data_IF_865115232263
#
_entry.id   IF_865115232263
#
_cell.length_a   1.000
_cell.length_b   1.000
_cell.length_c   1.000
_cell.angle_alpha   90.00
_cell.angle_beta   90.00
_cell.angle_gamma   90.00
#
_symmetry.space_group_name_H-M   'P 1'
#
loop_
_entity.id
_entity.type
_entity.pdbx_description
1 polymer ?
#
# COMPACT_ATOMS: atom_id res chain seq x y z
N UNK A 1 30.16 -15.45 -18.04
CA UNK A 1 28.92 -14.97 -18.03
C UNK A 1 28.42 -14.06 -17.05
N UNK A 2 28.38 -12.80 -17.81
CA UNK A 2 28.17 -11.10 -17.12
C UNK A 2 26.52 -11.39 -17.03
N UNK A 3 26.23 -11.52 -16.02
CA UNK A 3 24.74 -11.44 -15.41
C UNK A 3 24.52 -10.31 -15.33
N UNK A 4 23.98 -9.48 -16.33
CA UNK A 4 23.91 -8.11 -16.80
C UNK A 4 22.24 -7.95 -15.53
N UNK A 5 22.11 -6.77 -14.87
CA UNK A 5 21.90 -6.26 -14.22
C UNK A 5 20.62 -5.62 -15.23
N UNK A 6 19.39 -6.20 -14.23
CA UNK A 6 17.95 -5.25 -15.06
C UNK A 6 18.21 -3.71 -14.75
N UNK A 7 18.32 -2.81 -15.85
CA UNK A 7 18.06 -1.64 -15.12
C UNK A 7 17.29 -1.13 -15.05
N UNK A 8 15.84 -2.14 -15.30
CA UNK A 8 14.69 -1.20 -14.87
C UNK A 8 13.48 -2.25 -14.16
N UNK A 9 12.82 -1.60 -13.34
CA UNK A 9 11.87 -2.41 -12.25
C UNK A 9 10.93 -3.35 -13.18
N UNK A 10 10.55 -4.84 -12.89
CA UNK A 10 9.71 -5.77 -13.04
C UNK A 10 8.21 -4.62 -13.70
N UNK A 11 7.92 -4.69 -14.46
CA UNK A 11 6.38 -4.33 -15.13
C UNK A 11 4.88 -4.70 -13.84
N UNK A 12 4.69 -5.86 -13.46
CA UNK A 12 4.36 -6.23 -12.23
C UNK A 12 4.31 -5.37 -11.60
N UNK A 13 5.53 -5.33 -10.71
CA UNK A 13 5.76 -4.58 -9.52
C UNK A 13 5.39 -3.01 -9.88
N UNK A 14 5.79 -2.28 -10.93
CA UNK A 14 5.49 -0.92 -11.11
C UNK A 14 4.26 -0.60 -10.92
N UNK A 15 3.21 -1.83 -11.80
CA UNK A 15 1.58 -1.34 -11.84
C UNK A 15 1.48 -1.96 -10.37
N UNK A 16 1.90 -2.42 -9.77
CA UNK A 16 0.91 -2.59 -8.02
C UNK A 16 1.75 -1.14 -7.20
N UNK A 17 3.00 -1.27 -7.40
CA UNK A 17 3.32 0.18 -6.97
C UNK A 17 2.05 1.74 -6.82
N UNK A 18 2.16 1.62 -8.60
CA UNK A 18 1.05 2.61 -8.53
C UNK A 18 -0.32 2.79 -8.50
N UNK A 19 -1.06 1.36 -8.02
CA UNK A 19 -2.57 0.80 -7.69
C UNK A 19 -2.11 1.22 -5.89
N UNK A 20 -1.31 0.72 -5.50
CA UNK A 20 -0.94 0.91 -3.79
C UNK A 20 -0.53 2.38 -3.63
N UNK A 21 -0.61 4.00 -4.70
CA UNK A 21 -0.22 5.19 -5.11
C UNK A 21 -1.77 5.72 -4.84
N UNK A 22 -2.52 5.04 -5.68
CA UNK A 22 -3.85 5.44 -5.87
C UNK A 22 -4.49 5.25 -4.65
N UNK A 23 -4.42 3.71 -3.79
CA UNK A 23 -4.82 3.80 -2.91
C UNK A 23 -4.57 4.72 -1.60
N UNK A 24 -3.31 4.98 -1.40
CA UNK A 24 -3.13 6.06 -0.78
C UNK A 24 -3.51 7.43 -1.10
N UNK A 25 -3.39 7.49 -2.15
CA UNK A 25 -4.25 8.56 -2.56
C UNK A 25 -5.70 9.02 -1.91
N UNK A 26 -6.72 8.31 -2.46
CA UNK A 26 -7.70 7.94 -1.66
C UNK A 26 -7.83 8.20 -0.15
N UNK A 27 -7.28 7.32 0.61
CA UNK A 27 -7.38 7.05 1.91
C UNK A 27 -6.41 8.62 2.41
N UNK A 28 -5.52 9.13 1.76
CA UNK A 28 -5.73 10.61 2.11
C UNK A 28 -6.46 11.50 1.72
N UNK A 29 -6.92 11.60 0.80
CA UNK A 29 -8.14 12.42 1.15
C UNK A 29 -9.61 12.04 1.42
N UNK A 30 -9.99 10.79 1.79
CA UNK A 30 -10.75 10.48 2.71
C UNK A 30 -10.07 11.23 4.62
N UNK A 31 -9.01 10.88 4.86
CA UNK A 31 -8.28 11.51 5.95
C UNK A 31 -8.31 12.90 6.34
N UNK A 32 -7.58 13.84 5.55
CA UNK A 32 -7.98 14.95 5.37
C UNK A 32 -9.35 15.58 5.30
N UNK A 33 -10.28 14.90 4.42
CA UNK A 33 -11.73 15.01 4.79
C UNK A 33 -12.51 15.34 6.07
N UNK A 34 -12.13 13.87 6.85
CA UNK A 34 -12.47 13.91 8.46
C UNK A 34 -11.69 15.13 9.08
N UNK A 35 -10.66 15.38 9.08
CA UNK A 35 -9.58 16.44 9.74
C UNK A 35 -10.46 17.97 9.22
N UNK A 36 -11.15 18.28 8.19
CA UNK A 36 -11.27 19.50 7.76
C UNK A 36 -12.99 19.62 8.25
N UNK A 37 -13.59 18.46 8.38
CA UNK A 37 -14.94 18.41 9.32
C UNK A 37 -14.59 18.18 10.50
N UNK A 38 -13.58 18.17 11.70
CA UNK A 38 -13.34 18.39 13.20
C UNK A 38 -13.09 19.73 12.76
N UNK A 39 -12.06 20.20 11.81
CA UNK A 39 -11.58 21.61 11.81
C UNK A 39 -12.77 22.70 11.93
N UNK A 40 -13.99 22.16 10.97
CA UNK A 40 -15.50 22.98 11.18
C UNK A 40 -16.34 22.88 11.68
N UNK A 41 -15.94 22.17 12.88
CA UNK A 41 -16.97 21.33 13.62
C UNK A 41 -18.35 21.05 14.04
N UNK A 42 -18.14 20.30 12.52
CA UNK A 42 -19.17 19.46 11.96
C UNK A 42 -19.60 17.75 12.83
N UNK A 43 -18.01 17.56 13.71
CA UNK A 43 -18.28 15.84 14.06
C UNK A 43 -19.22 16.11 15.17
N UNK A 44 -19.54 15.37 15.70
CA UNK A 44 -20.25 14.84 16.96
C UNK A 44 -19.31 14.29 17.95
N UNK A 45 -17.70 13.57 18.06
CA UNK A 45 -16.99 13.42 18.63
C UNK A 45 -15.70 14.02 17.75
N UNK A 46 -15.30 15.34 17.65
CA UNK A 46 -13.97 15.49 16.81
C UNK A 46 -12.57 15.31 17.32
N UNK A 47 -12.12 14.95 18.82
CA UNK A 47 -11.30 14.10 19.54
C UNK A 47 -11.22 13.03 18.55
N UNK A 48 -11.83 11.83 18.44
CA UNK A 48 -12.04 10.12 17.80
C UNK A 48 -11.82 10.23 16.33
N UNK A 49 -12.74 11.52 15.63
CA UNK A 49 -12.44 11.86 14.65
C UNK A 49 -10.99 12.11 14.07
N UNK A 50 -10.23 13.11 14.54
CA UNK A 50 -9.12 13.45 14.49
C UNK A 50 -7.91 12.51 14.63
N UNK A 51 -7.85 11.71 15.79
CA UNK A 51 -6.64 10.58 15.78
C UNK A 51 -7.10 9.65 14.77
N UNK A 52 -8.19 8.57 14.06
CA UNK A 52 -8.55 7.95 13.28
C UNK A 52 -8.00 8.95 12.10
N UNK A 53 -8.16 10.16 11.39
CA UNK A 53 -7.50 10.54 10.50
C UNK A 53 -6.48 11.00 10.73
N UNK A 54 -5.41 11.33 11.80
CA UNK A 54 -4.09 11.05 11.82
C UNK A 54 -3.68 9.60 11.79
N UNK A 55 -4.09 8.48 12.17
CA UNK A 55 -3.55 7.60 12.03
C UNK A 55 -3.69 6.83 10.36
N UNK A 56 -4.47 7.27 9.59
CA UNK A 56 -4.88 6.74 8.44
C UNK A 56 -4.14 7.78 7.66
N UNK A 57 -3.72 8.74 8.33
CA UNK A 57 -2.37 9.50 7.48
C UNK A 57 -0.85 8.94 7.58
N UNK A 58 -0.69 8.64 8.89
CA UNK A 58 0.26 7.61 9.52
C UNK A 58 0.32 6.05 8.75
N UNK A 59 -0.32 5.57 7.97
CA UNK A 59 -0.67 4.71 7.78
C UNK A 59 -0.09 4.97 6.14
N UNK A 60 -0.65 6.03 5.87
CA UNK A 60 -0.44 6.71 4.31
C UNK A 60 1.14 6.66 4.00
N UNK A 61 1.42 7.10 5.21
CA UNK A 61 3.13 7.82 4.99
C UNK A 61 3.80 6.04 5.48
N UNK A 62 3.78 5.01 5.67
CA UNK A 62 4.11 4.08 6.09
C UNK A 62 4.28 3.16 4.58
N UNK A 63 3.15 2.95 4.20
CA UNK A 63 2.82 2.81 2.52
C UNK A 63 3.70 3.18 1.56
N UNK A 64 3.85 4.79 1.66
CA UNK A 64 4.57 5.45 0.81
C UNK A 64 6.08 5.35 0.94
N UNK A 65 6.46 4.89 2.49
CA UNK A 65 7.79 4.36 2.59
C UNK A 65 8.19 2.79 2.22
N UNK A 66 7.20 2.00 2.27
CA UNK A 66 7.17 0.74 2.33
C UNK A 66 7.23 1.16 0.62
N UNK A 67 6.73 1.43 -0.36
CA UNK A 67 6.45 1.26 -1.56
C UNK A 67 7.89 1.77 -2.54
N UNK A 68 8.61 2.87 -1.70
CA UNK A 68 9.27 3.28 -1.99
C UNK A 68 10.54 2.97 -1.86
N UNK A 69 10.63 1.96 -0.81
CA UNK A 69 11.99 0.90 -0.04
C UNK A 69 11.63 -0.53 -0.94
N UNK A 70 10.70 -0.97 -1.42
CA UNK A 70 10.46 -2.00 -2.57
C UNK A 70 10.78 -1.44 -3.96
N UNK A 71 10.87 -0.28 -3.99
CA UNK A 71 11.26 0.66 -5.79
C UNK A 71 12.82 0.43 -5.89
N UNK A 72 13.47 0.50 -4.29
CA UNK A 72 14.91 0.81 -3.89
C UNK A 72 15.43 -0.48 -3.41
N UNK A 73 14.87 -1.85 -3.92
CA UNK A 73 15.03 -3.00 -3.91
C UNK A 73 15.54 -3.64 -2.55
N UNK A 74 14.62 -3.47 -1.76
CA UNK A 74 14.45 -3.49 0.03
C UNK A 74 13.26 -4.56 0.32
N UNK A 75 13.60 -5.94 0.43
CA UNK A 75 12.85 -6.65 0.69
C UNK A 75 11.30 -6.66 2.43
N UNK A 76 12.25 -5.45 2.80
CA UNK A 76 10.95 -5.21 4.32
C UNK A 76 9.68 -4.49 3.66
N UNK A 77 9.65 -4.15 2.53
CA UNK A 77 8.84 -3.00 2.16
C UNK A 77 7.85 -3.38 1.66
N UNK A 78 7.35 -5.14 1.41
CA UNK A 78 6.42 -6.16 1.25
C UNK A 78 5.59 -6.35 2.47
N UNK A 79 5.88 -6.43 3.31
CA UNK A 79 5.19 -6.59 4.70
C UNK A 79 4.13 -5.95 4.88
N UNK A 80 4.33 -4.31 5.40
CA UNK A 80 3.52 -3.52 5.41
C UNK A 80 2.54 -3.01 4.05
N UNK A 81 2.95 -3.33 3.05
CA UNK A 81 2.26 -3.27 1.68
C UNK A 81 0.96 -4.87 1.92
N UNK A 82 0.97 -6.25 1.80
CA UNK A 82 0.87 -7.44 2.11
C UNK A 82 0.00 -6.95 3.14
N UNK A 83 0.03 -6.75 4.19
CA UNK A 83 -0.35 -6.70 5.46
C UNK A 83 -1.82 -5.65 5.06
N UNK A 84 -1.74 -4.48 4.55
CA UNK A 84 -2.60 -3.69 4.04
C UNK A 84 -3.30 -4.07 3.18
N UNK A 85 -2.95 -4.56 2.05
CA UNK A 85 -4.49 -5.53 1.09
C UNK A 85 -4.86 -6.38 1.59
N UNK A 86 -4.45 -7.37 2.92
CA UNK A 86 -5.13 -8.16 3.49
C UNK A 86 -6.22 -6.85 4.77
N UNK A 87 -6.00 -6.03 4.80
CA UNK A 87 -7.12 -5.30 5.31
C UNK A 87 -8.26 -5.20 4.50
N UNK A 88 -7.54 -4.13 3.70
CA UNK A 88 -8.91 -3.44 2.49
C UNK A 88 -9.63 -4.67 1.97
N UNK A 89 -8.59 -5.78 1.65
CA UNK A 89 -9.67 -7.15 0.83
C UNK A 89 -10.70 -7.72 2.49
N UNK A 90 -10.28 -7.78 3.49
CA UNK A 90 -11.43 -7.92 4.82
C UNK A 90 -12.46 -6.91 4.84
N UNK A 91 -11.85 -5.53 5.14
CA UNK A 91 -12.88 -4.44 4.76
C UNK A 91 -13.91 -4.74 3.95
N UNK A 92 -13.46 -4.94 2.42
CA UNK A 92 -14.23 -5.45 1.37
C UNK A 92 -15.12 -6.46 1.61
N UNK A 93 -14.81 -7.21 1.80
CA UNK A 93 -16.22 -8.74 2.62
C UNK A 93 -17.02 -8.53 3.70
N UNK A 94 -16.47 -7.51 4.51
CA UNK A 94 -17.38 -8.04 6.05
C UNK A 94 -18.06 -6.36 5.45
N UNK A 95 -18.21 -5.68 4.70
CA UNK A 95 -18.79 -4.52 3.84
C UNK A 95 -19.93 -4.71 3.06
N UNK A 96 -19.84 -6.50 2.45
CA UNK A 96 -20.80 -7.14 1.20
C UNK A 96 -22.12 -6.74 2.27
N UNK A 97 -22.81 -6.35 1.10
CA UNK A 97 -24.61 -6.38 1.52
C UNK A 97 -24.97 -4.80 2.45
N UNK A 98 -23.90 -3.93 2.92
CA UNK A 98 -23.98 -2.52 3.27
C UNK A 98 -23.51 -1.64 2.34
N UNK A 99 -22.50 -1.86 1.49
CA UNK A 99 -22.25 -0.76 0.52
C UNK A 99 -22.29 -1.09 -0.75
N UNK A 100 -22.11 -0.15 -1.99
CA UNK A 100 -22.54 -0.96 -3.02
C UNK A 100 -21.73 -1.55 -3.42
N UNK A 101 -21.94 -2.51 -4.80
CA UNK A 101 -21.98 -3.85 -5.14
C UNK A 101 -20.31 -3.43 -5.96
N UNK A 102 -20.10 -2.40 -6.72
CA UNK A 102 -19.22 -1.90 -7.58
C UNK A 102 -18.04 -1.94 -6.48
N UNK A 103 -18.17 -1.18 -5.42
CA UNK A 103 -17.37 -0.24 -3.89
C UNK A 103 -16.81 -1.76 -3.63
N UNK A 104 -17.95 -3.14 -3.27
CA UNK A 104 -16.84 -3.80 -2.87
C UNK A 104 -16.56 -4.71 -3.61
N UNK A 105 -16.80 -5.22 -5.02
CA UNK A 105 -15.72 -5.22 -6.05
C UNK A 105 -14.41 -4.87 -5.87
N UNK A 106 -14.40 -3.37 -6.02
CA UNK A 106 -13.37 -2.33 -6.36
C UNK A 106 -12.34 -3.15 -5.14
N UNK A 107 -12.62 -3.26 -3.36
CA UNK A 107 -12.36 -3.98 -2.56
C UNK A 107 -12.02 -5.15 -2.35
N UNK A 108 -12.18 -5.89 -3.24
CA UNK A 108 -11.58 -6.94 -3.18
C UNK A 108 -10.89 -7.51 -4.34
N UNK A 109 -10.95 -7.15 -5.80
CA UNK A 109 -10.18 -7.38 -7.10
C UNK A 109 -8.79 -6.35 -6.99
N UNK A 110 -8.81 -4.62 -6.43
CA UNK A 110 -7.72 -4.47 -6.30
C UNK A 110 -6.80 -4.88 -5.50
N UNK A 111 -6.76 -5.25 -3.98
CA UNK A 111 -5.89 -5.57 -3.33
C UNK A 111 -5.69 -7.09 -3.46
N UNK A 112 -6.55 -7.75 -4.27
CA UNK A 112 -6.01 -9.53 -4.73
C UNK A 112 -4.53 -9.03 -5.97
N UNK A 113 -5.14 -7.90 -6.85
CA UNK A 113 -4.03 -7.39 -7.99
C UNK A 113 -3.35 -7.10 -7.45
N UNK A 114 -2.89 -5.80 -6.72
CA UNK A 114 -1.56 -5.51 -5.94
C UNK A 114 -0.89 -6.57 -5.28
N UNK A 115 -1.71 -7.61 -4.56
CA UNK A 115 -0.73 -8.25 -3.78
C UNK A 115 -0.47 -9.81 -4.93
N UNK A 116 -0.69 -10.04 -5.68
CA UNK A 116 -0.14 -10.88 -6.95
C UNK A 116 0.56 -10.24 -7.73
N UNK A 117 0.95 -8.97 -8.19
CA UNK A 117 1.90 -8.31 -8.66
C UNK A 117 3.03 -7.81 -7.57
N UNK A 118 2.74 -7.55 -6.30
CA UNK A 118 4.03 -7.95 -5.33
C UNK A 118 4.59 -9.46 -4.73
N UNK A 119 4.04 -10.24 -5.25
CA UNK A 119 4.29 -11.95 -4.96
C UNK A 119 4.83 -12.44 -6.02
N UNK A 120 4.90 -11.82 -7.21
CA UNK A 120 5.14 -13.03 -8.50
C UNK A 120 6.73 -12.54 -8.69
N UNK A 121 7.26 -13.69 -9.34
CA UNK A 121 8.61 -14.31 -9.15
C UNK A 121 9.73 -13.07 -9.59
N UNK A 122 8.90 -12.08 -10.83
CA UNK A 122 10.08 -11.16 -11.44
C UNK A 122 10.20 -10.00 -9.99
N UNK A 123 9.19 -9.76 -9.55
CA UNK A 123 8.74 -8.53 -8.03
C UNK A 123 9.75 -9.28 -7.38
N UNK A 124 9.66 -10.52 -6.67
CA UNK A 124 10.22 -10.98 -5.62
C UNK A 124 11.62 -10.86 -5.50
N UNK A 125 12.45 -11.45 -7.13
CA UNK A 125 13.81 -10.99 -7.42
C UNK A 125 14.15 -10.10 -7.66
N UNK A 126 13.44 -8.46 -7.51
CA UNK A 126 13.83 -7.20 -8.14
C UNK A 126 14.58 -7.42 -6.43
N UNK A 127 13.40 -7.35 -5.50
CA UNK A 127 13.80 -7.07 -3.98
C UNK A 127 14.46 -7.45 -2.84
N UNK A 128 14.92 -9.05 -3.72
CA UNK A 128 15.88 -9.66 -2.75
C UNK A 128 17.45 -9.68 -3.44
N UNK A 129 17.52 -9.22 -4.61
CA UNK A 129 18.85 -8.58 -4.91
C UNK A 129 19.47 -7.87 -4.15
N UNK A 130 19.97 -8.07 -2.87
CA UNK A 130 21.36 -7.27 -1.94
C UNK A 130 22.34 -7.59 -2.63
N UNK A 131 23.03 -6.37 -2.48
CA UNK A 131 24.51 -6.15 -2.81
C UNK A 131 24.81 -7.31 -1.84
N UNK A 132 26.12 -8.48 -2.40
CA UNK A 132 26.95 -9.24 -1.54
C UNK A 132 27.63 -8.99 -0.32
N UNK A 133 27.45 -9.55 0.46
CA UNK A 133 27.94 -9.30 2.06
C UNK A 133 29.75 -8.94 1.57
N UNK A 134 29.85 -7.51 2.14
CA UNK A 134 31.17 -7.38 2.36
C UNK A 134 31.88 -8.12 3.28
N UNK A 135 32.59 -8.68 2.50
CA UNK A 135 34.13 -9.37 3.04
C UNK A 135 34.23 -8.72 4.74
N UNK A 136 34.26 -8.43 5.62
CA UNK A 136 35.29 -7.71 6.26
C UNK A 136 36.46 -8.87 6.22
N UNK A 137 37.83 -8.25 5.26
CA UNK A 137 39.00 -8.12 5.26
C UNK A 137 40.05 -7.75 6.55
#
# INVERSE_FOLDING_TARGET
MTTERPARPPLPLVLALLLVLVEVGALAALAVGMLVEVLGGATVSGAVTAVLALLFLGICALLVVAARALHQRRRWGRGPLVTWQLLVLATGISQSGVIPGGIVALLVLLPVAVTVGLLVPPSVAWADRTAPPRAVV
#
